data_IF_716253684051
#
_entry.id   IF_716253684051
#
_cell.length_a   1.000
_cell.length_b   1.000
_cell.length_c   1.000
_cell.angle_alpha   90.00
_cell.angle_beta   90.00
_cell.angle_gamma   90.00
#
_symmetry.space_group_name_H-M   'P 1'
#
loop_
_entity.id
_entity.type
_entity.pdbx_description
1 polymer ?
#
# COMPACT_ATOMS: atom_id res chain seq x y z
N UNK A 1 -13.33 -0.66 -8.59
CA UNK A 1 -14.35 0.02 -7.53
C UNK A 1 -14.50 -0.31 -6.42
N UNK A 2 -15.46 -1.43 -5.67
CA UNK A 2 -15.27 -2.29 -4.43
C UNK A 2 -14.42 -2.19 -4.12
N UNK A 3 -13.33 -2.94 -4.49
CA UNK A 3 -11.83 -3.01 -3.48
C UNK A 3 -11.24 -1.93 -3.18
N UNK A 4 -11.29 -0.52 -3.99
CA UNK A 4 -10.54 0.66 -3.93
C UNK A 4 -11.44 1.19 -2.28
N UNK A 5 -12.69 1.20 -2.69
CA UNK A 5 -13.64 1.62 -1.21
C UNK A 5 -13.72 0.87 0.11
N UNK A 6 -13.13 -0.48 0.18
CA UNK A 6 -12.75 -1.19 1.49
C UNK A 6 -10.90 -0.67 1.85
N UNK A 7 -10.34 -0.58 1.15
CA UNK A 7 -9.01 0.11 1.02
C UNK A 7 -9.38 1.54 1.65
N UNK A 8 -10.00 2.24 1.20
CA UNK A 8 -10.30 3.63 1.88
C UNK A 8 -11.10 3.90 2.74
N UNK A 9 -12.05 2.74 2.82
CA UNK A 9 -12.83 2.29 4.31
C UNK A 9 -11.67 2.29 5.20
N UNK A 10 -11.10 1.44 5.20
CA UNK A 10 -9.87 0.99 6.23
C UNK A 10 -9.24 2.28 6.49
N UNK A 11 -8.49 2.83 5.74
CA UNK A 11 -7.31 4.42 5.46
C UNK A 11 -8.42 5.55 6.65
N UNK A 12 -9.67 5.65 6.38
CA UNK A 12 -10.33 6.52 6.91
C UNK A 12 -10.74 6.07 8.24
N UNK A 13 -11.20 4.99 8.72
CA UNK A 13 -11.20 4.29 9.88
C UNK A 13 -10.04 4.31 10.72
N UNK A 14 -8.97 3.91 10.59
CA UNK A 14 -7.68 3.85 10.92
C UNK A 14 -7.68 5.57 11.33
N UNK A 15 -7.25 6.43 10.43
CA UNK A 15 -7.23 8.07 10.80
C UNK A 15 -8.57 8.25 11.59
N UNK A 16 -9.70 7.93 11.88
CA UNK A 16 -10.37 8.64 12.43
C UNK A 16 -9.91 8.08 14.25
N UNK A 17 -9.51 7.00 14.57
CA UNK A 17 -8.73 6.31 15.04
C UNK A 17 -7.47 6.67 15.95
N UNK A 18 -6.84 7.81 15.12
CA UNK A 18 -5.50 8.81 15.47
C UNK A 18 -4.38 7.86 14.83
N UNK A 19 -4.42 7.09 14.06
CA UNK A 19 -3.00 6.55 13.22
C UNK A 19 -2.52 7.48 11.94
N UNK A 20 -1.35 8.04 11.94
CA UNK A 20 -1.02 8.86 11.57
C UNK A 20 -0.57 8.62 10.16
N UNK A 21 -0.09 7.40 9.95
CA UNK A 21 0.56 6.88 8.68
C UNK A 21 0.04 5.47 8.45
N UNK A 22 0.32 4.82 7.31
CA UNK A 22 -0.33 4.03 6.64
C UNK A 22 0.91 3.20 5.40
N UNK A 23 1.47 2.23 5.51
CA UNK A 23 2.54 1.40 4.79
C UNK A 23 1.70 0.57 3.99
N UNK A 24 2.32 0.64 2.83
CA UNK A 24 1.81 -0.66 1.58
C UNK A 24 2.88 -0.55 0.72
N UNK A 25 3.11 -2.18 0.74
CA UNK A 25 3.94 -3.18 0.04
C UNK A 25 3.17 -3.53 -1.32
N UNK A 26 3.21 -2.81 -2.21
CA UNK A 26 2.94 -3.84 -3.26
C UNK A 26 3.33 -4.35 -4.64
N UNK A 27 3.66 -5.60 -3.96
CA UNK A 27 4.44 -6.45 -4.28
C UNK A 27 3.06 -7.86 -4.81
N UNK A 28 3.48 -8.58 -5.62
CA UNK A 28 2.60 -8.93 -6.66
C UNK A 28 2.81 -10.35 -6.07
N UNK A 29 2.09 -11.73 -5.70
CA UNK A 29 2.51 -12.51 -5.25
C UNK A 29 3.61 -13.63 -6.94
N UNK A 30 4.48 -14.56 -6.55
CA UNK A 30 5.50 -15.12 -7.45
C UNK A 30 4.45 -15.97 -8.17
N UNK A 31 4.78 -16.79 -9.61
CA UNK A 31 4.19 -17.10 -10.38
C UNK A 31 3.57 -18.85 -9.35
N UNK A 32 2.57 -19.30 -9.04
CA UNK A 32 2.31 -20.59 -8.61
C UNK A 32 2.26 -20.41 -6.68
N UNK A 33 2.36 -19.16 -6.13
CA UNK A 33 1.93 -18.80 -5.14
C UNK A 33 0.77 -18.31 -4.97
N UNK A 34 0.17 -18.14 -3.92
CA UNK A 34 -1.27 -17.59 -3.18
C UNK A 34 -0.98 -17.20 -1.85
N UNK A 35 -0.75 -16.05 -1.97
CA UNK A 35 -1.16 -15.23 -0.51
C UNK A 35 -2.61 -15.32 0.16
N UNK A 36 -3.70 -15.79 0.19
CA UNK A 36 -4.84 -15.73 1.30
C UNK A 36 -5.84 -16.68 0.38
N UNK A 37 -6.14 -16.47 -1.03
CA UNK A 37 -7.13 -17.53 -1.16
C UNK A 37 -6.31 -18.85 -1.97
N UNK A 38 -6.56 -19.88 -1.66
CA UNK A 38 -5.92 -21.24 -2.28
C UNK A 38 -6.70 -20.88 -3.69
N UNK A 39 -5.61 -21.66 -5.10
CA UNK A 39 -6.09 -22.20 -5.69
C UNK A 39 -7.11 -21.14 -6.85
N UNK A 40 -5.95 -19.89 -7.09
CA UNK A 40 -6.81 -18.84 -8.01
C UNK A 40 -7.36 -19.77 -9.33
N UNK A 41 -8.53 -18.77 -9.96
CA UNK A 41 -8.96 -19.52 -11.15
C UNK A 41 -7.73 -19.47 -12.65
N UNK A 42 -7.76 -20.32 -13.40
CA UNK A 42 -6.56 -19.84 -13.90
C UNK A 42 -6.39 -19.14 -15.43
N UNK A 43 -7.99 -18.11 -15.54
CA UNK A 43 -7.72 -16.82 -15.82
C UNK A 43 -7.59 -15.65 -15.21
N UNK A 44 -7.31 -15.64 -13.68
CA UNK A 44 -7.58 -14.61 -13.12
C UNK A 44 -5.56 -14.21 -13.40
N UNK A 45 -5.37 -13.32 -14.37
CA UNK A 45 -4.16 -12.91 -14.39
C UNK A 45 -3.25 -12.12 -12.96
N UNK A 46 -2.52 -12.40 -12.83
CA UNK A 46 -1.94 -11.74 -11.60
C UNK A 46 -1.10 -10.57 -11.83
N UNK A 47 -1.62 -8.90 -11.35
CA UNK A 47 -0.65 -8.15 -12.45
C UNK A 47 0.67 -8.13 -12.07
N UNK A 48 1.56 -7.55 -12.44
CA UNK A 48 3.01 -7.07 -12.99
C UNK A 48 3.07 -5.82 -12.05
N UNK A 49 4.32 -5.85 -11.14
CA UNK A 49 4.29 -4.81 -10.22
C UNK A 49 3.96 -3.28 -10.54
N UNK A 50 4.55 -3.10 -11.93
CA UNK A 50 3.71 -1.63 -12.50
C UNK A 50 2.83 -1.31 -12.06
N UNK A 51 1.50 -2.59 -13.09
CA UNK A 51 0.28 -1.98 -12.97
C UNK A 51 -0.11 -2.30 -11.73
N UNK A 52 0.03 -2.86 -10.61
CA UNK A 52 -0.49 -3.23 -8.88
C UNK A 52 0.10 -1.93 -8.28
N UNK A 53 1.34 -1.30 -8.44
CA UNK A 53 1.33 -0.05 -7.92
C UNK A 53 1.22 1.13 -8.69
N UNK A 54 0.42 1.12 -10.09
CA UNK A 54 -0.40 2.37 -10.59
C UNK A 54 -1.77 1.98 -10.01
N UNK A 55 -2.55 1.00 -9.99
CA UNK A 55 -4.22 0.49 -9.05
C UNK A 55 -3.78 1.42 -7.99
N UNK A 56 -3.03 0.90 -7.05
CA UNK A 56 -2.65 1.70 -5.80
C UNK A 56 -2.82 3.14 -5.85
N UNK A 57 -2.25 3.37 -6.51
CA UNK A 57 -1.80 5.27 -6.67
C UNK A 57 -3.21 5.56 -7.59
N UNK A 58 -3.89 5.18 -8.38
CA UNK A 58 -5.57 5.23 -8.53
C UNK A 58 -6.13 4.90 -7.36
N UNK A 59 -6.18 4.31 -6.35
CA UNK A 59 -6.95 4.02 -4.95
C UNK A 59 -6.49 5.50 -4.04
N UNK A 60 -5.09 6.21 -4.10
CA UNK A 60 -5.08 6.87 -3.10
C UNK A 60 -4.75 8.17 -3.58
N UNK A 61 -5.14 8.49 -5.09
CA UNK A 61 -5.40 9.59 -5.90
C UNK A 61 -6.99 9.84 -5.36
N UNK A 62 -7.68 8.97 -5.32
CA UNK A 62 -9.04 8.73 -5.07
C UNK A 62 -9.28 9.42 -3.39
N UNK A 63 -8.50 8.88 -2.62
CA UNK A 63 -8.49 9.42 -1.13
C UNK A 63 -7.95 10.37 -1.14
N UNK A 64 -7.15 11.24 -1.32
CA UNK A 64 -6.53 12.56 -1.44
C UNK A 64 -8.03 13.51 -1.82
N UNK A 65 -8.44 12.69 -2.82
CA UNK A 65 -9.64 13.68 -3.48
C UNK A 65 -11.14 14.08 -2.53
N UNK A 66 -11.35 12.78 -1.96
CA UNK A 66 -12.15 13.05 -0.81
C UNK A 66 -11.74 12.95 0.82
N UNK A 67 -10.14 13.37 0.76
CA UNK A 67 -9.84 14.17 2.12
C UNK A 67 -9.19 13.68 3.07
N UNK A 68 -9.11 11.72 2.86
CA UNK A 68 -9.20 10.71 3.88
C UNK A 68 -7.85 10.49 3.57
N UNK A 69 -6.70 11.23 2.21
CA UNK A 69 -5.37 11.00 2.30
C UNK A 69 -5.13 11.97 2.59
N UNK A 70 -3.88 12.69 3.17
CA UNK A 70 -3.48 13.78 2.61
C UNK A 70 -2.24 13.89 1.46
N UNK A 71 -1.36 13.47 1.68
CA UNK A 71 -0.66 12.79 1.04
C UNK A 71 -0.10 11.64 0.44
N UNK A 72 0.39 10.91 -0.57
CA UNK A 72 1.77 9.69 -0.26
C UNK A 72 2.86 10.26 -1.21
N UNK A 73 4.05 9.28 -0.67
CA UNK A 73 5.00 9.64 -1.03
C UNK A 73 6.30 8.13 -1.28
N UNK A 74 6.58 7.54 -2.09
CA UNK A 74 7.70 6.15 -1.46
C UNK A 74 8.51 6.44 -0.61
N UNK A 75 9.02 5.42 -0.50
CA UNK A 75 10.09 5.08 0.66
C UNK A 75 11.11 6.16 0.61
N UNK A 76 12.11 6.33 -0.45
CA UNK A 76 13.37 6.69 -0.57
C UNK A 76 13.03 8.16 -0.55
N UNK A 77 11.79 8.96 -1.25
CA UNK A 77 11.46 10.16 -1.18
C UNK A 77 11.04 10.61 0.45
N UNK A 78 10.37 10.13 0.55
CA UNK A 78 10.03 10.00 2.65
C UNK A 78 11.09 10.21 3.00
N UNK A 79 12.10 8.98 3.07
CA UNK A 79 13.14 9.27 3.95
C UNK A 79 14.11 10.21 3.97
N UNK A 80 13.83 10.32 2.82
CA UNK A 80 15.40 11.79 2.02
C UNK A 80 14.80 13.20 2.71
N UNK A 81 13.07 13.62 2.58
CA UNK A 81 12.60 14.65 2.82
C UNK A 81 12.18 14.58 4.50
N UNK A 82 12.45 13.50 5.09
CA UNK A 82 12.48 13.62 6.88
C UNK A 82 13.89 13.62 7.10
N UNK A 83 15.00 14.06 6.61
CA UNK A 83 16.06 13.53 6.52
C UNK A 83 16.83 12.23 7.53
N UNK A 84 16.03 11.40 7.28
CA UNK A 84 16.46 10.12 7.72
C UNK A 84 18.00 9.99 7.95
N UNK A 85 18.60 9.73 8.64
CA UNK A 85 20.49 9.70 9.21
C UNK A 85 20.33 7.97 9.64
N UNK A 86 19.53 7.64 10.52
CA UNK A 86 20.11 5.94 10.48
C UNK A 86 18.77 4.65 10.17
N UNK A 87 19.24 3.72 9.56
CA UNK A 87 18.03 2.58 9.58
C UNK A 87 17.21 2.43 10.53
N UNK A 88 17.69 2.68 12.07
CA UNK A 88 16.74 2.87 13.08
C UNK A 88 15.42 3.89 13.32
N UNK A 89 15.76 4.47 12.37
CA UNK A 89 14.41 5.29 12.61
C UNK A 89 13.40 4.79 11.45
N UNK A 90 13.58 4.24 10.66
CA UNK A 90 13.10 3.48 9.27
C UNK A 90 11.60 2.94 10.41
N UNK A 91 10.41 2.53 9.91
CA UNK A 91 9.67 1.73 9.97
C UNK A 91 9.53 0.27 10.08
N UNK A 92 10.00 -0.34 11.29
CA UNK A 92 9.94 -1.72 11.20
C UNK A 92 8.92 -2.07 11.84
N UNK A 93 8.31 -3.04 10.65
CA UNK A 93 7.55 -4.32 10.71
C UNK A 93 7.59 -5.70 10.06
N UNK A 94 7.04 -6.52 10.88
CA UNK A 94 6.93 -8.01 10.83
C UNK A 94 6.77 -8.85 9.77
N UNK A 95 7.83 -8.81 8.38
CA UNK A 95 7.64 -9.42 7.72
C UNK A 95 7.55 -8.74 6.03
N UNK A 96 8.30 -7.37 6.73
CA UNK A 96 8.60 -6.36 5.46
C UNK A 96 9.58 -6.68 4.60
N UNK A 97 9.83 -6.33 3.49
CA UNK A 97 10.92 -6.04 2.44
C UNK A 97 12.48 -5.72 3.43
N UNK A 98 12.17 -4.50 4.64
CA UNK A 98 13.89 -4.04 4.99
C UNK A 98 14.83 -4.34 6.33
#
# INVERSE_FOLDING_TARGET
>A
AVYHEILLGYLDYAKQLGYTMAHIWACPPSEGDDYIFHCHPPEQKIPKPKRLQEWYKKMLDKGIIERIILDYKDILKQAMEDNISSAAELPYFEGDFW
#
